data_IF_242843801604
#
_entry.id   IF_242843801604
#
_cell.length_a   1.000
_cell.length_b   1.000
_cell.length_c   1.000
_cell.angle_alpha   90.00
_cell.angle_beta   90.00
_cell.angle_gamma   90.00
#
_symmetry.space_group_name_H-M   'P 1'
#
loop_
_entity.id
_entity.type
_entity.pdbx_description
1 polymer ?
#
# COMPACT_ATOMS: atom_id res chain seq x y z
N UNK A 1 -15.76 -5.63 5.99
CA UNK A 1 -15.14 -5.49 4.22
C UNK A 1 -15.29 -7.06 3.77
N UNK A 2 -14.84 -7.87 4.43
CA UNK A 2 -14.91 -9.66 3.83
C UNK A 2 -16.51 -10.10 3.82
N UNK A 3 -17.78 -9.85 4.80
CA UNK A 3 -19.10 -9.79 4.17
C UNK A 3 -19.82 -8.88 3.71
N UNK A 4 -19.18 -8.15 3.13
CA UNK A 4 -19.53 -7.38 2.11
C UNK A 4 -19.11 -7.50 0.55
N UNK A 5 -17.87 -8.11 0.32
CA UNK A 5 -17.43 -8.42 -0.96
C UNK A 5 -18.44 -9.70 -1.32
N UNK A 6 -18.43 -10.63 -0.29
CA UNK A 6 -19.16 -11.31 -0.38
C UNK A 6 -20.53 -11.34 -0.89
N UNK A 7 -21.35 -10.57 0.16
CA UNK A 7 -22.77 -9.83 -0.46
C UNK A 7 -23.00 -8.83 -1.69
N UNK A 8 -21.69 -8.62 -2.31
CA UNK A 8 -21.83 -7.91 -3.49
C UNK A 8 -21.95 -9.03 -4.19
N UNK A 9 -20.65 -10.10 -4.33
CA UNK A 9 -20.84 -11.27 -5.09
C UNK A 9 -21.89 -11.62 -5.09
N UNK A 10 -22.89 -12.38 -3.67
CA UNK A 10 -24.38 -12.97 -4.15
C UNK A 10 -24.95 -12.60 -4.50
N UNK A 11 -25.54 -10.96 -4.39
CA UNK A 11 -26.11 -10.20 -4.90
C UNK A 11 -26.02 -10.45 -6.51
N UNK A 12 -24.53 -10.19 -6.80
CA UNK A 12 -24.59 -9.93 -8.50
C UNK A 12 -24.72 -11.31 -8.88
N UNK A 13 -24.50 -12.73 -8.48
CA UNK A 13 -24.70 -13.85 -9.03
C UNK A 13 -26.22 -13.93 -8.68
N UNK A 14 -26.73 -13.57 -8.31
CA UNK A 14 -28.78 -13.68 -7.65
C UNK A 14 -29.27 -13.46 -8.81
N UNK A 15 -28.63 -11.87 -9.46
CA UNK A 15 -29.13 -11.42 -10.91
C UNK A 15 -28.40 -12.22 -12.59
N UNK A 16 -27.58 -12.40 -12.20
CA UNK A 16 -26.66 -12.72 -13.41
C UNK A 16 -25.87 -14.13 -12.97
N UNK A 17 -26.04 -15.28 -13.18
CA UNK A 17 -24.96 -16.80 -12.36
C UNK A 17 -24.07 -16.67 -13.75
N UNK A 18 -24.51 -15.82 -15.02
CA UNK A 18 -22.89 -15.95 -15.55
C UNK A 18 -22.01 -15.20 -15.17
N UNK A 19 -22.19 -14.35 -14.02
CA UNK A 19 -21.42 -13.11 -14.03
C UNK A 19 -19.92 -13.81 -13.14
N UNK A 20 -19.99 -15.43 -12.40
CA UNK A 20 -19.29 -15.47 -11.43
C UNK A 20 -18.30 -16.29 -12.93
N UNK A 21 -18.16 -16.35 -14.17
CA UNK A 21 -16.97 -16.61 -15.10
C UNK A 21 -16.07 -15.58 -14.58
N UNK A 22 -16.31 -14.64 -14.95
CA UNK A 22 -15.29 -13.59 -15.23
C UNK A 22 -14.86 -13.40 -13.61
N UNK A 23 -14.87 -13.69 -12.25
CA UNK A 23 -14.78 -12.93 -11.01
C UNK A 23 -13.65 -14.53 -10.89
N UNK A 24 -13.91 -15.20 -11.42
CA UNK A 24 -13.06 -16.09 -11.02
C UNK A 24 -11.25 -15.91 -11.46
N UNK A 25 -11.38 -15.90 -12.42
CA UNK A 25 -9.77 -15.13 -13.25
C UNK A 25 -9.73 -14.02 -12.20
N UNK A 26 -10.43 -12.70 -12.25
CA UNK A 26 -10.18 -11.35 -11.45
C UNK A 26 -9.64 -11.92 -9.93
N UNK A 27 -10.14 -13.07 -9.56
CA UNK A 27 -10.01 -13.72 -7.91
C UNK A 27 -8.47 -14.31 -8.08
N UNK A 28 -8.09 -15.09 -9.17
CA UNK A 28 -6.50 -15.60 -9.06
C UNK A 28 -6.09 -14.30 -8.82
N UNK A 29 -5.94 -13.44 -10.33
CA UNK A 29 -4.92 -12.13 -10.31
C UNK A 29 -5.07 -11.29 -8.60
N UNK A 30 -6.04 -11.08 -8.17
CA UNK A 30 -6.06 -10.84 -6.57
C UNK A 30 -5.27 -11.07 -5.88
N UNK A 31 -4.83 -12.86 -5.83
CA UNK A 31 -4.65 -13.33 -4.99
C UNK A 31 -2.81 -13.16 -5.37
N UNK A 32 -2.74 -13.56 -6.13
CA UNK A 32 -1.51 -12.89 -6.84
C UNK A 32 -1.00 -11.84 -6.52
N UNK A 33 -1.21 -10.94 -6.52
CA UNK A 33 -1.23 -9.59 -6.38
C UNK A 33 -1.34 -9.20 -5.25
N UNK A 34 -1.97 -9.89 -4.23
CA UNK A 34 -2.11 -9.65 -2.81
C UNK A 34 -0.91 -10.28 -2.22
N UNK A 35 -0.23 -11.75 -3.08
CA UNK A 35 0.55 -11.89 -2.27
C UNK A 35 2.01 -11.90 -2.75
N UNK A 36 2.14 -10.83 -3.63
CA UNK A 36 3.13 -10.52 -4.33
C UNK A 36 3.30 -8.62 -3.20
N UNK A 37 1.92 -8.36 -2.62
CA UNK A 37 2.40 -7.09 -2.18
C UNK A 37 2.71 -7.23 -1.03
N UNK A 38 2.31 -8.17 -0.41
CA UNK A 38 2.39 -8.49 1.00
C UNK A 38 3.99 -8.90 1.64
N UNK A 39 4.38 -9.42 0.71
CA UNK A 39 5.98 -9.92 1.05
C UNK A 39 6.42 -8.60 0.66
N UNK A 40 6.65 -7.55 -0.57
CA UNK A 40 7.38 -6.36 -0.73
C UNK A 40 7.12 -5.75 0.48
N UNK A 41 6.00 -5.27 0.83
CA UNK A 41 5.34 -4.30 1.66
C UNK A 41 6.04 -4.33 3.24
N UNK A 42 6.08 -5.51 3.36
CA UNK A 42 6.88 -6.19 4.53
C UNK A 42 8.45 -5.72 4.60
N UNK A 43 8.87 -6.21 3.39
CA UNK A 43 10.44 -6.17 3.44
C UNK A 43 10.76 -4.61 3.81
N UNK A 44 9.87 -3.85 2.89
CA UNK A 44 9.97 -2.23 3.13
C UNK A 44 9.22 -1.85 4.14
N UNK A 45 8.65 -2.47 4.92
CA UNK A 45 8.02 -2.26 6.30
C UNK A 45 9.49 -1.89 7.36
N UNK A 46 10.15 -3.43 7.27
CA UNK A 46 11.36 -3.80 7.73
C UNK A 46 12.59 -2.70 7.62
N UNK A 47 12.68 -2.23 6.07
CA UNK A 47 13.66 -0.99 5.79
C UNK A 47 13.23 -0.03 6.63
N UNK A 48 12.01 0.78 6.81
CA UNK A 48 11.35 1.76 7.33
C UNK A 48 12.20 1.61 8.85
N UNK A 49 11.55 0.64 9.28
CA UNK A 49 11.41 0.58 10.85
C UNK A 49 13.52 0.52 11.00
N UNK A 50 13.62 0.64 10.48
CA UNK A 50 15.58 -0.21 10.68
C UNK A 50 16.03 1.06 10.07
N UNK A 51 15.69 2.40 9.22
CA UNK A 51 16.30 3.65 8.96
C UNK A 51 15.62 4.60 10.34
N UNK A 52 14.42 4.03 10.99
CA UNK A 52 13.97 5.20 11.88
C UNK A 52 14.89 4.94 13.52
N UNK A 53 15.75 4.04 13.78
CA UNK A 53 16.14 3.62 15.22
C UNK A 53 17.52 4.39 15.03
N UNK A 54 18.18 4.90 14.01
CA UNK A 54 19.31 5.76 14.02
C UNK A 54 19.29 7.28 14.30
N UNK A 55 17.90 8.29 13.77
CA UNK A 55 16.95 9.25 13.65
C UNK A 55 16.80 9.21 15.67
N UNK A 56 15.98 9.00 16.63
CA UNK A 56 15.88 9.09 17.63
C UNK A 56 17.22 8.35 18.44
N UNK A 57 18.63 7.74 17.78
CA UNK A 57 19.57 7.65 18.76
C UNK A 57 20.21 8.85 18.48
N UNK A 58 20.70 8.65 17.55
CA UNK A 58 20.97 10.49 17.04
C UNK A 58 20.88 11.40 18.26
N UNK A 59 19.36 11.69 17.95
CA UNK A 59 18.98 12.68 18.68
C UNK A 59 18.89 12.84 20.21
N UNK A 60 18.95 11.61 20.87
CA UNK A 60 19.62 11.18 22.20
C UNK A 60 20.89 11.41 22.28
N UNK A 61 21.59 11.08 21.82
CA UNK A 61 23.01 11.49 22.29
C UNK A 61 23.45 12.93 21.63
N UNK A 62 22.59 13.65 20.74
CA UNK A 62 22.65 15.16 21.11
C UNK A 62 21.98 15.76 22.41
N UNK A 63 21.21 15.42 22.67
CA UNK A 63 20.74 15.98 23.95
C UNK A 63 21.36 15.93 25.27
N UNK A 64 21.85 14.47 25.39
CA UNK A 64 22.74 14.06 26.39
C UNK A 64 24.44 14.77 26.04
N UNK A 65 24.67 15.03 25.10
CA UNK A 65 26.22 15.96 24.71
C UNK A 65 26.07 17.42 24.58
N UNK A 66 24.65 17.67 24.77
CA UNK A 66 24.51 19.07 24.16
C UNK A 66 25.32 20.85 24.55
N UNK A 67 25.56 20.38 25.57
CA UNK A 67 26.69 21.32 26.42
C UNK A 67 28.04 21.26 25.37
N UNK A 68 28.80 19.90 25.62
CA UNK A 68 30.05 19.35 24.56
C UNK A 68 29.86 20.21 23.29
N UNK A 69 28.79 20.03 22.56
CA UNK A 69 28.60 20.15 20.93
C UNK A 69 28.60 21.54 21.18
N UNK A 70 28.08 22.40 21.48
CA UNK A 70 28.11 23.74 21.92
C UNK A 70 29.70 24.59 22.23
N UNK A 71 30.05 23.96 23.18
CA UNK A 71 31.26 24.38 23.62
C UNK A 71 32.30 24.07 22.32
N UNK A 72 32.13 23.15 21.32
CA UNK A 72 33.22 22.56 20.48
C UNK A 72 32.21 23.85 19.16
N UNK A 73 31.53 24.08 19.28
CA UNK A 73 30.70 25.05 18.15
C UNK A 73 30.75 23.77 16.81
N UNK A 74 30.03 22.84 17.40
CA UNK A 74 29.88 21.64 16.27
C UNK A 74 28.18 21.13 15.90
N UNK A 75 27.75 22.13 15.98
CA UNK A 75 26.13 22.46 15.79
C UNK A 75 26.24 22.22 14.57
N UNK A 76 26.65 22.56 13.52
CA UNK A 76 26.04 22.46 12.01
C UNK A 76 26.86 20.71 11.39
N UNK A 77 27.45 20.65 12.16
CA UNK A 77 28.00 19.00 11.70
C UNK A 77 27.01 17.60 12.17
N UNK A 78 26.44 18.02 13.50
CA UNK A 78 25.58 17.48 13.94
C UNK A 78 24.14 17.15 13.42
N UNK A 79 23.64 18.74 13.22
CA UNK A 79 22.57 19.18 12.30
C UNK A 79 22.77 18.33 10.76
N UNK A 80 23.36 18.79 10.01
CA UNK A 80 24.03 17.65 8.90
C UNK A 80 23.46 16.08 9.20
N UNK A 81 24.39 15.60 9.97
CA UNK A 81 24.02 14.26 10.32
C UNK A 81 22.93 13.62 10.93
N UNK A 82 21.89 14.47 11.31
CA UNK A 82 20.94 13.87 11.66
C UNK A 82 19.78 14.24 10.68
N UNK A 83 19.93 15.40 9.47
CA UNK A 83 18.93 15.42 8.52
C UNK A 83 19.37 13.79 7.64
N UNK A 84 21.02 13.71 7.61
CA UNK A 84 21.23 12.72 6.56
C UNK A 84 20.35 11.38 7.17
N UNK A 85 20.36 11.06 8.26
CA UNK A 85 19.40 9.80 9.08
C UNK A 85 18.02 10.06 8.99
N UNK A 86 17.56 11.47 8.96
CA UNK A 86 15.88 11.71 8.66
C UNK A 86 15.53 11.60 6.96
N UNK A 87 16.71 11.97 6.34
CA UNK A 87 16.16 11.74 4.66
C UNK A 87 16.31 10.48 4.37
N UNK A 88 17.36 9.45 5.00
CA UNK A 88 16.68 8.10 4.68
C UNK A 88 15.88 7.37 5.64
N UNK A 89 15.28 7.74 6.45
CA UNK A 89 14.06 7.73 7.42
C UNK A 89 13.02 8.08 6.19
N UNK A 90 13.01 8.76 5.42
CA UNK A 90 11.46 9.43 4.93
C UNK A 90 11.69 9.13 3.61
N UNK A 91 12.98 8.50 2.46
CA UNK A 91 13.16 7.25 1.56
C UNK A 91 12.21 6.58 1.82
N UNK A 92 12.57 5.77 3.09
CA UNK A 92 11.77 4.62 3.13
C UNK A 92 10.78 4.56 3.10
N UNK A 93 10.31 5.42 3.89
CA UNK A 93 9.00 5.81 4.41
C UNK A 93 7.95 6.40 3.25
N UNK A 94 8.54 6.89 2.15
CA UNK A 94 7.95 7.57 0.98
C UNK A 94 7.86 5.72 0.00
N UNK A 95 8.89 5.10 0.15
CA UNK A 95 8.79 4.14 -0.54
C UNK A 95 7.59 3.31 -0.13
N UNK A 96 7.56 2.95 1.44
CA UNK A 96 6.27 2.35 1.89
C UNK A 96 5.08 3.12 1.34
N UNK A 97 5.00 4.05 1.54
CA UNK A 97 3.21 4.46 0.69
C UNK A 97 3.02 4.54 -0.48
N UNK A 98 4.37 4.26 -1.78
CA UNK A 98 3.96 4.38 -2.61
C UNK A 98 3.94 2.76 -3.52
N UNK A 99 4.48 2.16 -2.59
CA UNK A 99 4.00 0.58 -2.71
C UNK A 99 2.49 0.29 -2.43
N UNK A 100 1.96 0.84 -1.13
CA UNK A 100 0.75 0.78 -1.10
C UNK A 100 -0.34 1.84 -2.23
N UNK A 101 0.37 2.30 -2.50
CA UNK A 101 -0.29 3.38 -3.36
C UNK A 101 -0.25 2.43 -4.96
N UNK A 102 0.97 1.76 -5.65
CA UNK A 102 0.20 0.98 -6.38
C UNK A 102 -0.28 0.10 -6.18
N UNK A 103 -1.01 -0.39 -4.88
CA UNK A 103 -1.14 -2.06 -4.85
C UNK A 103 -3.11 -1.49 -4.83
N UNK A 104 -3.24 -0.36 -4.41
CA UNK A 104 -4.40 0.50 -4.56
C UNK A 104 -4.79 0.22 -6.06
N UNK A 105 -4.00 0.96 -6.71
CA UNK A 105 -4.40 1.29 -8.34
C UNK A 105 -4.51 0.37 -8.71
N UNK A 106 -3.96 -1.05 -9.05
CA UNK A 106 -3.99 -2.12 -9.27
C UNK A 106 -4.80 -2.71 -8.94
N UNK A 107 -6.00 -2.48 -7.74
CA UNK A 107 -7.15 -2.64 -7.32
C UNK A 107 -8.03 -2.21 -7.80
N UNK A 108 -8.25 -0.82 -8.32
CA UNK A 108 -8.97 0.16 -8.80
C UNK A 108 -8.77 -0.43 -10.22
N UNK A 109 -7.82 -0.45 -11.08
CA UNK A 109 -7.79 -1.05 -12.56
C UNK A 109 -8.97 -2.57 -12.27
N UNK A 110 -8.89 -3.20 -11.52
CA UNK A 110 -9.15 -4.71 -11.37
C UNK A 110 -10.73 -4.04 -11.25
N UNK A 111 -11.21 -3.50 -10.19
CA UNK A 111 -12.62 -3.26 -10.01
C UNK A 111 -13.29 -2.29 -10.82
N UNK A 112 -12.95 -1.50 -11.98
CA UNK A 112 -13.08 -0.94 -13.12
C UNK A 112 -13.04 -2.45 -14.44
N UNK A 113 -12.16 -2.82 -14.33
CA UNK A 113 -12.62 -4.02 -15.50
C UNK A 113 -14.05 -4.67 -15.16
N UNK A 114 -14.14 -5.80 -13.53
CA UNK A 114 -15.00 -5.81 -13.40
C UNK A 114 -16.70 -5.37 -13.80
N UNK A 115 -16.44 -4.18 -13.18
CA UNK A 115 -17.67 -3.05 -13.16
C UNK A 115 -18.13 -3.14 -14.52
N UNK A 116 -17.15 -2.69 -15.35
CA UNK A 116 -17.19 -2.89 -17.18
C UNK A 116 -18.27 -4.29 -17.41
N UNK A 117 -16.79 -5.46 -17.52
CA UNK A 117 -17.68 -6.56 -17.87
C UNK A 117 -19.26 -6.83 -17.08
N UNK A 118 -19.54 -6.32 -16.05
CA UNK A 118 -20.53 -6.77 -15.41
C UNK A 118 -21.69 -5.53 -15.74
N UNK A 119 -21.74 -4.19 -16.12
CA UNK A 119 -22.81 -3.58 -17.19
C UNK A 119 -23.23 -3.86 -18.52
N UNK A 120 -21.82 -4.09 -19.02
CA UNK A 120 -22.29 -4.82 -20.32
C UNK A 120 -22.62 -6.03 -20.54
N UNK A 121 -22.75 -6.93 -19.33
CA UNK A 121 -23.05 -8.05 -19.51
C UNK A 121 -25.02 -8.30 -19.04
N UNK A 122 -25.25 -6.97 -18.19
CA UNK A 122 -26.20 -6.69 -18.19
C UNK A 122 -26.90 -6.15 -19.32
N UNK A 123 -26.92 -5.58 -19.83
CA UNK A 123 -26.87 -4.66 -21.42
C UNK A 123 -27.43 -6.06 -22.22
N UNK A 124 -26.56 -6.54 -22.41
CA UNK A 124 -27.22 -7.99 -23.42
C UNK A 124 -27.72 -8.74 -22.59
N UNK A 125 -27.77 -9.00 -21.58
CA UNK A 125 -28.47 -10.19 -21.23
C UNK A 125 -30.13 -9.43 -20.87
N UNK A 126 -30.18 -7.87 -21.34
CA UNK A 126 -31.55 -7.55 -21.34
C UNK A 126 -32.68 -7.84 -22.27
N UNK A 127 -31.74 -8.04 -23.62
CA UNK A 127 -32.45 -8.81 -24.70
C UNK A 127 -32.95 -9.32 -24.98
N UNK A 128 -32.58 -10.64 -23.68
CA UNK A 128 -33.09 -12.08 -23.69
C UNK A 128 -34.12 -11.55 -22.26
N UNK A 129 -34.58 -11.30 -21.42
CA UNK A 129 -34.99 -10.77 -20.61
C UNK A 129 -36.37 -10.45 -20.62
N UNK A 130 -36.66 -9.62 -21.52
CA UNK A 130 -38.33 -9.25 -22.14
C UNK A 130 -38.98 -10.36 -23.53
#
# INVERSE_FOLDING_TARGET
>A
VFLQILGVIAVASSVIPWILIPVVPLLGVFLFLRRYYLRTSRDVKRLESTTRSPVFSHLSSSLQGLWTIRAFCAEKRFQKAFDAHQDLHSEAWFLFLTTSRWFAFRLDIMCSIFVTITVFGCLLLRDQLD
#
